data_IF_889425536117
#
_entry.id   IF_889425536117
#
_cell.length_a   1.000
_cell.length_b   1.000
_cell.length_c   1.000
_cell.angle_alpha   90.00
_cell.angle_beta   90.00
_cell.angle_gamma   90.00
#
_symmetry.space_group_name_H-M   'P 1'
#
loop_
_entity.id
_entity.type
_entity.pdbx_description
1 polymer ?
#
# COMPACT_ATOMS: atom_id res chain seq x y z
N UNK A 1 7.63 10.16 23.59
CA UNK A 1 8.47 9.25 24.62
C UNK A 1 7.45 10.40 26.11
N UNK A 2 7.25 9.67 26.72
CA UNK A 2 7.23 10.24 28.21
C UNK A 2 8.36 11.59 28.56
N UNK A 3 7.38 12.62 29.18
CA UNK A 3 8.10 14.05 29.28
C UNK A 3 8.34 13.86 30.53
N UNK A 4 9.42 14.55 31.30
CA UNK A 4 10.19 14.90 32.64
C UNK A 4 9.03 15.44 33.14
N UNK A 5 8.18 16.07 32.79
CA UNK A 5 6.60 16.95 33.95
C UNK A 5 5.97 15.55 34.08
N UNK A 6 5.97 14.70 33.65
CA UNK A 6 4.76 13.79 33.54
C UNK A 6 5.74 12.65 34.44
N UNK A 7 6.86 12.82 34.66
CA UNK A 7 7.44 12.29 35.45
C UNK A 7 7.59 13.02 36.65
N UNK A 8 7.82 14.07 37.01
CA UNK A 8 8.03 14.78 38.08
C UNK A 8 6.60 14.94 39.02
N UNK A 9 5.71 14.89 38.10
CA UNK A 9 4.09 14.74 38.72
C UNK A 9 3.68 13.89 39.35
N UNK A 10 4.46 11.82 38.45
CA UNK A 10 3.86 11.01 39.48
C UNK A 10 5.16 10.79 40.83
N UNK A 11 6.60 11.33 40.85
CA UNK A 11 7.73 11.43 41.20
C UNK A 11 7.42 12.81 42.77
N UNK A 12 6.63 13.64 42.66
CA UNK A 12 6.69 15.18 43.43
C UNK A 12 5.86 14.19 44.99
N UNK A 13 4.88 13.34 45.01
CA UNK A 13 4.19 13.53 46.57
C UNK A 13 5.49 12.51 47.55
N UNK A 14 6.83 12.11 46.66
CA UNK A 14 7.08 11.24 47.46
C UNK A 14 8.57 11.95 47.95
N UNK A 15 8.96 13.05 47.10
CA UNK A 15 10.24 13.99 47.19
C UNK A 15 10.37 14.03 48.32
N UNK A 16 11.46 14.24 49.34
CA UNK A 16 12.15 14.60 50.39
C UNK A 16 11.08 14.14 51.55
N UNK A 17 10.84 12.95 51.38
CA UNK A 17 9.53 12.10 52.67
C UNK A 17 10.77 10.84 52.79
N UNK A 18 10.29 10.09 54.07
CA UNK A 18 10.70 8.60 53.99
C UNK A 18 9.60 7.81 52.86
N UNK A 19 10.67 6.89 52.05
CA UNK A 19 9.75 6.18 51.39
C UNK A 19 9.90 4.69 51.18
N UNK A 20 8.89 3.72 51.21
CA UNK A 20 8.53 2.26 51.83
C UNK A 20 8.43 1.86 50.43
N UNK A 21 9.09 0.53 50.74
CA UNK A 21 9.10 -0.63 49.54
C UNK A 21 7.46 -0.60 48.77
N UNK A 22 6.46 -0.29 49.56
CA UNK A 22 5.10 -0.30 48.71
C UNK A 22 5.31 0.75 47.85
N UNK A 23 6.10 2.26 48.63
CA UNK A 23 6.13 3.60 47.47
C UNK A 23 6.92 2.98 46.28
N UNK A 24 7.64 2.97 46.55
CA UNK A 24 8.71 2.64 45.42
C UNK A 24 8.14 1.47 44.31
N UNK A 25 7.48 0.74 44.80
CA UNK A 25 6.76 -0.46 43.85
C UNK A 25 5.25 0.99 42.90
N UNK A 26 5.10 1.57 44.08
CA UNK A 26 3.50 2.48 43.38
C UNK A 26 4.23 3.47 42.56
N UNK A 27 5.16 3.72 42.74
CA UNK A 27 5.96 4.96 42.07
C UNK A 27 6.66 3.88 40.59
N UNK A 28 6.95 2.72 40.47
CA UNK A 28 7.30 1.99 39.25
C UNK A 28 5.75 1.82 38.91
N UNK A 29 4.74 1.42 38.87
CA UNK A 29 3.44 1.40 38.45
C UNK A 29 3.14 2.18 37.70
N UNK A 30 3.09 3.58 38.26
CA UNK A 30 2.60 4.59 38.04
C UNK A 30 2.86 5.57 36.73
N UNK A 31 4.57 5.19 36.65
CA UNK A 31 5.76 5.57 35.76
C UNK A 31 5.33 4.34 34.60
N UNK A 32 5.65 3.18 34.51
CA UNK A 32 5.09 1.85 33.72
C UNK A 32 3.58 2.26 33.15
N UNK A 33 2.36 2.73 33.89
CA UNK A 33 1.10 3.12 32.68
C UNK A 33 1.59 4.55 32.33
N UNK A 34 2.28 5.35 32.19
CA UNK A 34 2.43 6.54 32.19
C UNK A 34 2.72 5.75 30.20
N UNK A 35 4.07 5.33 30.06
CA UNK A 35 4.01 4.51 29.03
C UNK A 35 3.18 3.72 28.26
N UNK A 36 2.52 2.32 29.06
CA UNK A 36 0.86 1.81 29.06
C UNK A 36 -0.09 2.81 27.57
N UNK A 37 -0.37 3.73 28.47
CA UNK A 37 -0.83 4.74 28.14
C UNK A 37 -0.77 5.52 26.61
N UNK A 38 0.40 6.12 26.83
CA UNK A 38 0.82 6.71 25.77
C UNK A 38 1.37 5.42 24.37
N UNK A 39 0.84 4.62 25.02
CA UNK A 39 0.79 3.20 23.90
C UNK A 39 2.55 2.43 23.31
N UNK A 40 3.01 2.94 24.47
CA UNK A 40 4.31 2.07 24.32
C UNK A 40 3.89 0.38 25.19
N UNK A 41 3.88 -0.93 24.23
CA UNK A 41 4.23 -1.81 24.57
C UNK A 41 4.68 -2.81 25.10
N UNK A 42 4.44 -3.31 26.21
CA UNK A 42 5.46 -4.19 27.19
C UNK A 42 7.16 -3.33 27.66
N UNK A 43 6.90 -1.69 27.10
CA UNK A 43 7.55 -1.36 28.28
C UNK A 43 7.30 -0.97 29.45
N UNK A 44 8.67 -1.17 30.43
CA UNK A 44 8.33 -0.92 31.84
C UNK A 44 9.46 -0.38 32.83
N UNK A 45 9.53 0.48 33.67
CA UNK A 45 9.93 0.88 34.77
C UNK A 45 10.50 0.01 35.85
N UNK A 46 11.59 0.04 36.00
CA UNK A 46 12.05 -1.25 36.94
C UNK A 46 12.88 -0.21 38.25
N UNK A 47 12.62 -0.56 39.47
CA UNK A 47 13.34 -0.69 40.29
C UNK A 47 14.72 -1.60 40.20
N UNK A 48 15.97 -1.26 40.02
CA UNK A 48 16.64 -2.72 40.51
C UNK A 48 17.68 -2.27 41.38
N UNK A 49 17.90 -3.28 42.15
CA UNK A 49 18.84 -3.53 43.49
C UNK A 49 20.63 -2.56 42.94
N UNK A 50 20.69 -3.27 42.03
CA UNK A 50 22.12 -3.11 40.91
C UNK A 50 21.77 -1.46 40.73
N UNK A 51 20.99 -0.55 40.50
CA UNK A 51 20.98 0.67 39.93
C UNK A 51 20.62 1.46 41.52
N UNK A 52 21.03 1.00 42.46
CA UNK A 52 20.57 1.70 44.00
C UNK A 52 21.35 1.48 44.93
N UNK A 53 22.68 0.59 44.84
CA UNK A 53 23.61 0.44 45.82
C UNK A 53 23.60 1.70 46.43
N UNK A 54 23.75 3.14 46.05
CA UNK A 54 23.95 4.08 47.14
C UNK A 54 22.80 4.61 48.24
N UNK A 55 21.65 3.53 47.63
CA UNK A 55 20.72 3.35 49.06
C UNK A 55 21.20 3.16 50.20
N UNK A 56 22.45 1.93 50.28
CA UNK A 56 23.26 0.92 51.42
C UNK A 56 23.95 1.95 51.80
N UNK A 57 24.74 3.35 50.96
CA UNK A 57 25.47 3.96 51.77
C UNK A 57 24.79 5.41 52.17
N UNK A 58 23.17 5.55 52.21
CA UNK A 58 22.49 6.68 52.97
C UNK A 58 22.48 7.83 52.31
N UNK A 59 22.46 7.49 50.98
CA UNK A 59 22.46 8.51 50.07
C UNK A 59 20.93 8.51 50.00
N UNK A 60 19.97 9.21 49.65
CA UNK A 60 18.79 9.93 49.63
C UNK A 60 18.12 9.32 47.68
N UNK A 61 18.89 8.94 46.96
CA UNK A 61 18.19 9.26 45.36
C UNK A 61 18.47 7.78 45.05
N UNK A 62 17.32 7.89 44.29
CA UNK A 62 16.14 6.00 43.83
C UNK A 62 16.34 6.58 42.21
N UNK A 63 17.02 5.32 42.08
CA UNK A 63 17.27 5.27 40.31
C UNK A 63 15.92 4.19 39.73
N UNK A 64 14.96 4.75 38.96
CA UNK A 64 14.44 3.58 38.14
C UNK A 64 15.16 3.73 36.91
N UNK A 65 14.65 2.53 35.99
CA UNK A 65 15.22 1.76 34.71
C UNK A 65 14.13 2.16 33.95
N UNK A 66 13.83 2.84 32.61
CA UNK A 66 12.98 2.46 31.66
C UNK A 66 13.53 1.22 30.79
N UNK A 67 12.67 -0.48 30.82
CA UNK A 67 13.31 -1.11 29.88
C UNK A 67 12.05 -0.59 28.90
N UNK A 68 12.29 -0.08 27.64
CA UNK A 68 12.17 0.39 26.87
C UNK A 68 12.11 -1.01 25.37
N UNK A 69 10.86 -1.60 25.17
CA UNK A 69 10.32 -2.52 24.01
C UNK A 69 10.71 -2.37 22.57
N UNK A 70 11.13 -3.12 22.34
CA UNK A 70 11.46 -3.10 20.51
C UNK A 70 10.89 -4.54 19.88
N UNK A 71 10.56 -4.60 18.72
CA UNK A 71 10.30 -5.33 17.56
C UNK A 71 11.68 -6.09 17.40
N UNK A 72 11.78 -7.43 17.36
CA UNK A 72 12.91 -8.61 16.18
C UNK A 72 12.27 -9.34 15.72
N UNK A 73 11.07 -9.41 15.25
CA UNK A 73 10.78 -10.67 13.99
C UNK A 73 9.04 -10.20 13.78
N UNK A 74 9.15 -10.32 12.52
CA UNK A 74 7.84 -10.25 11.99
C UNK A 74 7.82 -11.83 11.79
N UNK A 75 6.55 -12.96 12.19
CA UNK A 75 6.19 -14.02 11.78
C UNK A 75 4.35 -13.23 10.57
N UNK A 76 4.94 -14.15 9.64
CA UNK A 76 3.19 -14.30 8.77
C UNK A 76 3.13 -15.44 8.74
N UNK A 77 2.24 -16.01 8.93
CA UNK A 77 1.19 -16.71 8.62
C UNK A 77 0.56 -16.94 7.11
N UNK A 78 -0.50 -18.18 7.20
CA UNK A 78 -1.80 -18.36 6.52
C UNK A 78 -1.38 -18.31 4.88
N UNK A 79 -0.09 -17.66 3.92
CA UNK A 79 -0.23 -17.37 3.11
C UNK A 79 -0.21 -18.57 2.11
N UNK A 80 -0.08 -18.39 1.72
CA UNK A 80 -0.63 -19.49 -0.04
C UNK A 80 0.38 -19.43 -1.20
N UNK A 81 -0.22 -18.15 -1.98
CA UNK A 81 0.58 -17.84 -3.10
C UNK A 81 1.31 -16.43 -2.78
N UNK A 82 0.78 -15.46 -2.00
CA UNK A 82 1.43 -14.03 -2.04
C UNK A 82 2.92 -14.25 -1.02
N UNK A 83 3.78 -13.83 -1.76
CA UNK A 83 4.87 -13.90 -0.83
C UNK A 83 5.51 -13.49 0.71
N UNK A 84 5.57 -13.93 1.77
CA UNK A 84 5.72 -13.86 2.99
C UNK A 84 6.45 -12.14 3.21
N UNK A 85 7.79 -12.34 2.65
CA UNK A 85 8.14 -10.75 2.43
C UNK A 85 7.79 -9.64 1.51
N UNK A 86 6.46 -9.82 1.14
CA UNK A 86 5.43 -8.66 0.30
C UNK A 86 5.03 -8.01 2.07
N UNK A 87 4.63 -9.02 2.84
CA UNK A 87 3.55 -8.79 4.23
C UNK A 87 4.40 -7.97 4.98
N UNK A 88 5.90 -8.91 5.00
CA UNK A 88 7.23 -8.46 6.17
C UNK A 88 7.40 -6.69 5.73
N UNK A 89 8.06 -6.28 4.82
CA UNK A 89 8.46 -5.66 4.24
C UNK A 89 7.56 -4.17 4.21
N UNK A 90 6.33 -4.58 4.34
CA UNK A 90 5.21 -3.54 4.59
C UNK A 90 5.15 -3.13 5.82
N UNK A 91 5.21 -3.86 6.66
CA UNK A 91 4.61 -4.28 8.61
C UNK A 91 5.84 -3.61 8.80
N UNK A 92 7.03 -3.81 8.05
CA UNK A 92 8.69 -2.84 9.16
C UNK A 92 8.83 -1.87 9.31
N UNK A 93 7.79 -0.92 7.84
CA UNK A 93 7.11 0.32 7.79
C UNK A 93 6.98 0.91 8.61
N UNK A 94 6.20 0.31 9.86
CA UNK A 94 5.60 0.56 10.94
C UNK A 94 5.99 0.64 12.10
N UNK A 95 7.32 0.07 12.16
CA UNK A 95 8.17 -0.22 13.49
C UNK A 95 8.55 1.41 13.84
N UNK A 96 8.42 0.99 15.28
CA UNK A 96 8.68 2.29 15.97
C UNK A 96 9.46 1.85 17.01
N UNK A 97 10.38 2.57 17.36
CA UNK A 97 11.53 2.70 18.69
C UNK A 97 11.25 3.69 19.21
N UNK A 98 10.54 3.78 20.81
CA UNK A 98 10.06 2.29 21.27
C UNK A 98 9.25 1.73 20.71
N UNK A 99 8.80 0.56 20.74
CA UNK A 99 7.41 -0.11 20.46
C UNK A 99 6.36 0.65 20.78
N UNK A 100 5.49 0.88 19.81
CA UNK A 100 4.26 1.67 19.87
C UNK A 100 2.96 0.86 19.47
N UNK A 101 1.81 0.68 20.14
CA UNK A 101 0.60 -0.30 19.84
C UNK A 101 -0.22 0.32 18.22
N UNK A 102 0.01 1.69 18.26
CA UNK A 102 -0.66 2.85 17.12
C UNK A 102 0.06 2.54 15.79
N UNK A 103 1.39 2.31 15.84
CA UNK A 103 2.20 2.71 14.65
C UNK A 103 1.73 0.86 14.17
N UNK A 104 1.77 -0.14 14.65
CA UNK A 104 1.40 -1.55 14.59
C UNK A 104 0.05 -1.55 14.02
N UNK A 105 -0.91 -1.07 14.64
CA UNK A 105 -2.51 -1.34 14.38
C UNK A 105 -2.65 0.03 13.28
N UNK A 106 -1.67 0.74 12.71
CA UNK A 106 -1.82 1.59 11.36
C UNK A 106 -1.36 0.65 10.41
N UNK A 107 -0.11 0.43 10.66
CA UNK A 107 0.15 -1.11 9.85
C UNK A 107 -0.78 -1.58 9.01
N UNK A 108 -1.43 -2.29 10.08
CA UNK A 108 -2.36 -3.55 10.09
C UNK A 108 -3.60 -3.14 8.86
N UNK A 109 -3.81 -1.85 9.04
CA UNK A 109 -5.20 -1.14 9.02
C UNK A 109 -4.72 -0.29 7.33
N UNK A 110 -3.71 -0.11 7.40
CA UNK A 110 -3.45 0.31 5.92
C UNK A 110 -3.11 -1.20 4.93
N UNK A 111 -2.57 -1.94 5.28
CA UNK A 111 -2.23 -3.63 4.53
C UNK A 111 -3.76 -4.20 4.69
N UNK A 112 -4.51 -3.81 5.70
CA UNK A 112 -6.05 -4.46 4.87
C UNK A 112 -6.91 -3.70 3.96
N UNK A 113 -6.23 -2.84 3.42
CA UNK A 113 -7.12 -1.98 2.23
C UNK A 113 -6.48 -2.50 1.08
N UNK A 114 -4.91 -3.76 1.19
CA UNK A 114 -4.68 -3.88 0.06
C UNK A 114 -5.62 -5.07 -0.77
N UNK A 115 -5.31 -4.94 -1.99
CA UNK A 115 -6.69 -6.04 -2.44
C UNK A 115 -6.20 -7.35 -2.51
N UNK A 116 -5.23 -7.39 -2.41
CA UNK A 116 -4.50 -8.78 -1.68
C UNK A 116 -4.96 -9.81 -0.57
N UNK A 117 -5.48 -8.99 0.44
CA UNK A 117 -5.86 -8.97 1.55
C UNK A 117 -7.31 -9.25 2.04
N UNK A 118 -7.78 -10.32 2.28
CA UNK A 118 -9.31 -10.41 2.93
C UNK A 118 -9.21 -10.08 3.92
N UNK A 119 -8.11 -10.87 4.99
CA UNK A 119 -8.47 -10.74 6.08
C UNK A 119 -6.99 -10.20 6.85
N UNK A 120 -6.51 -9.69 7.80
CA UNK A 120 -5.04 -9.53 8.72
C UNK A 120 -5.49 -9.37 10.02
N UNK A 121 -4.76 -10.24 10.84
CA UNK A 121 -4.85 -10.05 12.01
C UNK A 121 -3.09 -10.15 12.92
N UNK A 122 -3.02 -9.23 14.02
CA UNK A 122 -1.99 -9.08 14.35
C UNK A 122 -1.88 -9.62 15.82
N UNK A 123 -0.99 -10.45 16.57
CA UNK A 123 -0.64 -10.61 18.12
C UNK A 123 0.79 -10.25 18.35
N UNK A 124 1.24 -9.53 19.49
CA UNK A 124 2.55 -9.81 19.87
C UNK A 124 2.58 -10.50 21.14
N UNK A 125 3.96 -11.18 21.29
CA UNK A 125 4.56 -12.07 21.74
C UNK A 125 5.72 -11.69 22.45
N UNK A 126 6.09 -12.11 23.76
CA UNK A 126 7.45 -11.67 24.30
C UNK A 126 8.39 -12.51 23.36
N UNK A 127 9.64 -12.28 22.95
CA UNK A 127 10.84 -12.71 22.48
C UNK A 127 11.82 -13.17 23.39
N UNK A 128 12.81 -13.62 23.20
CA UNK A 128 13.64 -14.82 23.80
C UNK A 128 14.38 -13.39 25.06
N UNK A 129 14.88 -12.61 24.59
CA UNK A 129 15.41 -11.31 25.32
C UNK A 129 14.75 -10.22 26.22
N UNK A 130 14.57 -9.56 27.57
CA UNK A 130 13.28 -8.61 27.97
C UNK A 130 13.39 -7.38 26.91
N UNK A 131 12.33 -7.28 26.77
CA UNK A 131 11.82 -6.08 25.95
C UNK A 131 11.80 -6.55 24.25
N UNK A 132 12.00 -7.43 24.08
CA UNK A 132 12.06 -8.43 23.13
C UNK A 132 10.19 -8.82 22.75
N UNK A 133 9.97 -8.40 21.53
CA UNK A 133 8.61 -8.58 21.14
C UNK A 133 8.73 -9.52 19.25
N UNK A 134 7.86 -10.60 19.44
CA UNK A 134 7.70 -11.18 18.38
C UNK A 134 5.99 -10.65 17.71
N UNK A 135 6.18 -10.02 16.26
CA UNK A 135 4.85 -9.83 15.94
C UNK A 135 3.95 -11.49 14.80
N UNK A 136 3.16 -12.13 15.86
CA UNK A 136 2.67 -13.06 14.63
C UNK A 136 1.65 -12.30 13.84
N UNK A 137 1.62 -12.46 12.49
CA UNK A 137 0.52 -11.79 11.71
C UNK A 137 -0.18 -12.78 11.31
N UNK A 138 -1.68 -13.22 10.93
CA UNK A 138 -1.48 -13.61 10.22
C UNK A 138 -2.36 -13.52 9.17
N UNK A 139 -2.88 -13.91 8.22
CA UNK A 139 -3.04 -12.73 6.82
C UNK A 139 -4.04 -14.05 5.95
N UNK A 140 -5.13 -13.48 5.64
CA UNK A 140 -5.93 -14.65 4.50
C UNK A 140 -5.95 -13.90 3.53
N UNK A 141 -5.83 -14.43 2.61
CA UNK A 141 -5.39 -14.10 1.00
C UNK A 141 -6.69 -13.71 0.60
N UNK A 142 -6.78 -12.72 -0.26
CA UNK A 142 -8.36 -12.66 -1.25
C UNK A 142 -7.84 -13.38 -2.26
N UNK A 143 -8.93 -13.45 -3.17
CA UNK A 143 -9.28 -14.59 -4.34
C UNK A 143 -8.19 -13.01 -5.59
N UNK A 144 -7.32 -13.75 -6.25
CA UNK A 144 -6.57 -12.89 -7.04
C UNK A 144 -7.23 -13.15 -8.64
N UNK A 145 -7.94 -13.94 -8.57
CA UNK A 145 -8.33 -13.84 -10.48
C UNK A 145 -10.09 -13.94 -10.03
N UNK A 146 -10.31 -12.56 -11.17
CA UNK A 146 -11.00 -12.04 -11.42
C UNK A 146 -11.41 -11.90 -13.04
N UNK A 147 -13.02 -12.51 -13.63
CA UNK A 147 -13.68 -12.44 -14.98
C UNK A 147 -15.07 -11.87 -14.67
N UNK A 148 -14.49 -10.64 -15.64
CA UNK A 148 -16.22 -9.88 -15.82
C UNK A 148 -16.45 -9.49 -17.31
N UNK A 149 -17.82 -9.89 -17.24
CA UNK A 149 -18.37 -9.92 -18.65
C UNK A 149 -19.02 -8.59 -18.70
N UNK A 150 -19.46 -7.69 -19.84
CA UNK A 150 -20.31 -6.36 -19.87
C UNK A 150 -21.12 -5.70 -20.74
N UNK A 151 -22.35 -5.62 -20.95
CA UNK A 151 -22.75 -5.18 -22.27
C UNK A 151 -23.16 -4.21 -22.42
N UNK A 152 -22.90 -2.87 -22.97
CA UNK A 152 -23.71 -1.33 -22.96
C UNK A 152 -23.53 -0.31 -23.62
N UNK A 153 -24.13 0.59 -23.66
CA UNK A 153 -23.99 1.27 -24.76
C UNK A 153 -23.25 2.41 -24.15
N UNK A 154 -22.25 2.57 -24.21
CA UNK A 154 -21.21 3.23 -23.64
C UNK A 154 -20.29 4.05 -24.95
N UNK A 155 -20.37 3.70 -26.24
CA UNK A 155 -19.43 3.84 -27.43
C UNK A 155 -20.49 4.98 -27.84
N UNK A 156 -19.87 5.72 -28.75
CA UNK A 156 -20.79 6.62 -29.85
C UNK A 156 -21.36 6.07 -30.82
N UNK A 157 -22.78 5.75 -31.24
CA UNK A 157 -23.20 5.46 -32.16
C UNK A 157 -22.71 5.41 -33.53
N UNK A 158 -21.73 6.84 -33.72
CA UNK A 158 -20.86 6.44 -35.17
C UNK A 158 -20.34 5.18 -34.91
N UNK A 159 -19.84 4.54 -33.86
CA UNK A 159 -19.34 2.92 -34.00
C UNK A 159 -19.63 1.81 -33.69
N UNK A 160 -20.45 2.25 -33.47
CA UNK A 160 -22.01 1.16 -32.76
C UNK A 160 -22.38 1.41 -31.32
N UNK A 161 -23.57 1.60 -31.10
CA UNK A 161 -24.35 1.55 -29.78
C UNK A 161 -24.24 0.84 -28.45
N UNK A 162 -24.17 -0.33 -29.09
CA UNK A 162 -24.13 -1.78 -28.39
C UNK A 162 -22.51 -1.99 -28.12
N UNK A 163 -22.20 -2.58 -27.11
CA UNK A 163 -20.86 -3.28 -27.41
C UNK A 163 -20.69 -4.23 -25.94
N UNK A 164 -19.79 -5.17 -26.93
CA UNK A 164 -19.64 -6.60 -25.40
C UNK A 164 -18.32 -6.22 -24.93
N UNK A 165 -17.89 -6.48 -24.25
CA UNK A 165 -16.59 -6.27 -23.21
C UNK A 165 -16.43 -7.51 -22.42
N UNK A 166 -15.09 -8.15 -22.31
CA UNK A 166 -14.71 -8.86 -21.70
C UNK A 166 -13.03 -8.84 -20.79
N UNK A 167 -12.90 -8.54 -19.35
CA UNK A 167 -12.08 -8.73 -18.86
C UNK A 167 -11.55 -9.97 -17.85
N UNK A 168 -10.39 -10.57 -17.88
CA UNK A 168 -9.07 -11.05 -17.25
C UNK A 168 -8.34 -10.34 -16.73
N UNK A 169 -8.62 -10.54 -15.17
CA UNK A 169 -7.59 -10.05 -14.15
C UNK A 169 -6.68 -11.22 -13.37
N UNK A 170 -5.32 -10.64 -12.95
CA UNK A 170 -5.09 -11.81 -11.79
C UNK A 170 -4.42 -10.66 -11.38
N UNK A 171 -4.68 -10.38 -9.71
CA UNK A 171 -3.96 -9.45 -8.75
C UNK A 171 -2.73 -9.86 -8.02
N UNK A 172 -1.89 -11.44 -8.35
CA UNK A 172 -0.78 -11.37 -7.76
C UNK A 172 -0.12 -12.84 -8.62
N UNK A 173 0.16 -12.64 -9.89
CA UNK A 173 0.67 -13.33 -10.72
C UNK A 173 1.66 -14.29 -10.19
N UNK A 174 3.16 -13.30 -9.83
CA UNK A 174 3.89 -14.38 -9.60
C UNK A 174 4.32 -14.16 -8.11
N UNK A 175 3.21 -13.63 -7.07
CA UNK A 175 2.92 -13.75 -5.35
C UNK A 175 3.92 -12.38 -5.37
N UNK A 176 4.26 -11.32 -5.77
CA UNK A 176 5.18 -10.51 -5.34
C UNK A 176 3.92 -9.07 -5.05
N UNK A 177 2.89 -9.50 -5.18
CA UNK A 177 1.95 -8.09 -5.05
C UNK A 177 1.68 -7.28 -7.27
N UNK A 178 2.29 -8.13 -7.82
CA UNK A 178 1.95 -7.57 -9.23
C UNK A 178 0.51 -8.22 -9.48
N UNK A 179 -0.45 -7.09 -10.25
CA UNK A 179 -1.13 -7.11 -11.29
C UNK A 179 -1.33 -6.98 -12.70
N UNK A 180 -2.11 -7.81 -13.35
CA UNK A 180 -1.89 -8.03 -14.68
C UNK A 180 -3.28 -7.98 -15.03
N UNK A 181 -3.82 -7.24 -16.01
CA UNK A 181 -5.42 -7.29 -16.45
C UNK A 181 -5.15 -7.43 -18.14
N UNK A 182 -6.60 -7.54 -18.89
CA UNK A 182 -6.49 -8.44 -19.98
C UNK A 182 -8.40 -7.88 -20.19
N UNK A 183 -8.35 -6.82 -20.85
CA UNK A 183 -9.44 -6.30 -21.69
C UNK A 183 -9.65 -6.51 -23.33
N UNK A 184 -11.00 -7.07 -23.81
CA UNK A 184 -11.54 -6.71 -25.06
C UNK A 184 -12.89 -6.58 -25.29
N UNK A 185 -13.11 -5.89 -26.19
CA UNK A 185 -14.57 -4.86 -26.43
C UNK A 185 -14.36 -4.67 -27.74
N UNK A 186 -15.39 -5.11 -28.12
CA UNK A 186 -16.40 -5.32 -29.50
C UNK A 186 -17.42 -4.81 -29.92
N UNK A 187 -17.77 -3.85 -30.37
CA UNK A 187 -18.96 -3.39 -31.27
C UNK A 187 -19.34 -3.24 -32.47
N UNK A 188 -20.54 -2.60 -33.09
CA UNK A 188 -19.89 -3.40 -34.39
C UNK A 188 -19.08 -2.16 -35.67
N UNK A 189 -18.66 -1.64 -34.86
CA UNK A 189 -17.85 0.09 -35.47
C UNK A 189 -16.59 -0.24 -34.18
N UNK A 190 -15.94 -0.58 -33.57
CA UNK A 190 -15.10 -0.92 -32.49
C UNK A 190 -14.69 -2.22 -32.53
N UNK A 191 -13.34 -2.47 -32.62
CA UNK A 191 -12.52 -3.70 -31.56
C UNK A 191 -11.56 -2.68 -30.85
N UNK A 192 -11.64 -3.37 -29.67
CA UNK A 192 -10.15 -2.63 -28.69
C UNK A 192 -9.69 -3.87 -27.96
N UNK A 193 -8.35 -4.42 -27.80
CA UNK A 193 -7.52 -4.69 -26.55
C UNK A 193 -6.75 -4.00 -26.07
N UNK A 194 -6.92 -4.34 -24.51
CA UNK A 194 -6.05 -3.72 -23.31
C UNK A 194 -5.19 -5.10 -22.79
N UNK A 195 -3.90 -4.33 -22.73
CA UNK A 195 -3.53 -5.53 -21.94
C UNK A 195 -2.47 -4.58 -20.94
N UNK A 196 -2.14 -5.03 -19.55
CA UNK A 196 -1.75 -4.31 -18.41
C UNK A 196 -0.90 -5.36 -17.70
N UNK A 197 0.49 -4.70 -17.33
CA UNK A 197 0.70 -5.50 -15.95
C UNK A 197 1.62 -4.27 -15.19
N UNK A 198 1.75 -4.43 -13.83
CA UNK A 198 1.96 -4.13 -13.13
C UNK A 198 2.64 -4.29 -11.88
N UNK A 199 3.95 -3.92 -11.26
CA UNK A 199 4.62 -4.70 -10.47
C UNK A 199 4.93 -3.56 -9.17
N UNK A 200 4.82 -3.92 -7.70
CA UNK A 200 5.67 -3.08 -6.49
C UNK A 200 7.14 -3.32 -6.91
N UNK A 201 7.82 -1.94 -6.38
CA UNK A 201 9.02 -1.52 -6.29
C UNK A 201 9.74 -1.67 -5.51
N UNK A 202 8.46 -1.35 -3.97
CA UNK A 202 9.22 -1.10 -2.73
C UNK A 202 7.74 -1.21 -2.03
N UNK A 203 8.32 -1.19 -0.23
CA UNK A 203 7.21 -1.30 0.31
C UNK A 203 5.99 -0.50 0.35
N UNK A 204 6.42 0.72 0.27
CA UNK A 204 5.58 1.76 0.00
C UNK A 204 4.38 2.24 -0.88
N UNK A 205 4.20 1.28 -2.18
CA UNK A 205 3.64 0.87 -2.69
C UNK A 205 3.88 1.56 -3.87
N UNK A 206 4.93 2.23 -4.28
CA UNK A 206 6.08 2.47 -5.63
C UNK A 206 5.89 1.08 -6.51
N UNK A 207 4.69 2.18 -7.52
CA UNK A 207 4.45 0.53 -8.37
C UNK A 207 5.38 1.91 -10.45
N UNK A 208 5.91 0.10 -11.25
CA UNK A 208 5.88 0.50 -12.25
C UNK A 208 4.96 -0.46 -13.54
N UNK A 209 4.57 0.24 -13.64
CA UNK A 209 2.99 0.01 -14.53
C UNK A 209 3.66 -0.32 -16.26
N UNK A 210 3.32 -1.09 -16.88
CA UNK A 210 3.65 -1.22 -18.66
C UNK A 210 2.26 -1.79 -19.05
N UNK A 211 1.71 -1.04 -20.33
CA UNK A 211 0.62 -1.32 -20.55
C UNK A 211 0.33 -1.56 -22.36
N UNK A 212 -0.20 -1.93 -23.15
CA UNK A 212 -0.58 -2.05 -24.05
C UNK A 212 -1.62 -1.79 -24.59
N UNK A 213 -2.42 -1.06 -25.16
CA UNK A 213 -3.75 -0.66 -26.20
C UNK A 213 -3.53 -1.10 -27.70
N UNK A 214 -4.33 -1.16 -28.20
CA UNK A 214 -4.53 -1.67 -29.85
C UNK A 214 -6.14 -1.02 -29.77
N UNK A 215 -6.48 -0.24 -30.93
CA UNK A 215 -7.99 0.11 -31.01
C UNK A 215 -7.91 -0.01 -32.71
N UNK A 216 -8.70 -0.58 -33.30
CA UNK A 216 -10.02 -0.69 -34.42
C UNK A 216 -11.40 0.21 -34.43
N UNK A 217 -11.35 1.05 -35.42
CA UNK A 217 -12.73 1.49 -35.44
C UNK A 217 -12.62 2.11 -36.47
N UNK A 218 -14.66 1.74 -37.08
CA UNK A 218 -14.99 1.68 -38.23
C UNK A 218 -16.55 2.55 -38.06
N UNK A 219 -16.36 3.81 -39.13
CA UNK A 219 -17.77 4.82 -38.43
C UNK A 219 -18.76 4.06 -39.50
N UNK A 220 -19.55 3.79 -38.92
CA UNK A 220 -20.68 2.77 -39.57
C UNK A 220 -22.01 3.53 -39.50
N UNK A 221 -22.11 4.76 -38.68
CA UNK A 221 -23.44 5.59 -39.40
C UNK A 221 -23.61 6.38 -40.50
N UNK A 222 -24.67 6.69 -41.11
CA UNK A 222 -25.47 7.08 -41.94
C UNK A 222 -25.04 8.95 -41.41
N UNK A 223 -24.73 9.72 -42.78
CA UNK A 223 -24.58 9.61 -44.27
C UNK A 223 -23.06 9.00 -44.45
N UNK A 224 -22.15 8.65 -43.52
CA UNK A 224 -20.89 8.98 -43.75
C UNK A 224 -20.71 6.98 -44.17
N UNK A 225 -21.35 6.02 -43.72
CA UNK A 225 -20.75 4.80 -43.91
C UNK A 225 -20.57 4.29 -44.77
N UNK A 226 -20.63 5.27 -46.26
CA UNK A 226 -20.28 4.55 -47.50
C UNK A 226 -18.97 4.97 -47.93
N UNK A 227 -18.55 6.56 -46.95
CA UNK A 227 -16.86 6.67 -46.91
C UNK A 227 -16.30 6.01 -46.57
N UNK A 228 -16.26 4.56 -45.82
CA UNK A 228 -15.44 3.98 -44.48
C UNK A 228 -14.37 4.48 -44.38
N UNK A 229 -14.90 5.00 -43.40
CA UNK A 229 -13.28 5.97 -42.45
C UNK A 229 -12.96 4.93 -41.31
N UNK A 230 -12.06 4.62 -41.55
CA UNK A 230 -11.38 3.81 -40.37
C UNK A 230 -10.33 4.27 -39.78
N UNK A 231 -9.89 4.24 -38.55
CA UNK A 231 -8.70 3.95 -37.52
C UNK A 231 -8.33 2.73 -37.77
N UNK A 232 -7.29 2.41 -37.23
CA UNK A 232 -5.73 1.65 -36.55
C UNK A 232 -4.85 2.87 -35.48
N UNK A 233 -4.86 1.98 -34.36
CA UNK A 233 -3.81 2.56 -33.59
C UNK A 233 -3.39 1.52 -32.33
N UNK A 234 -2.10 1.91 -32.07
CA UNK A 234 -1.45 1.20 -31.10
C UNK A 234 -0.96 2.13 -29.99
N UNK A 235 -1.02 2.43 -29.01
CA UNK A 235 -0.60 2.35 -27.56
C UNK A 235 0.15 1.62 -26.72
N UNK A 236 1.96 2.10 -26.32
CA UNK A 236 2.56 1.33 -25.17
C UNK A 236 3.04 2.44 -24.36
N UNK A 237 2.61 2.19 -23.11
CA UNK A 237 2.98 3.39 -21.97
C UNK A 237 4.11 2.30 -20.81
N UNK A 238 4.59 3.32 -20.14
CA UNK A 238 5.42 2.90 -19.39
C UNK A 238 4.71 4.14 -17.96
N UNK A 239 4.86 3.51 -16.86
CA UNK A 239 3.82 4.57 -15.63
C UNK A 239 5.03 3.80 -14.63
N UNK A 240 5.25 5.03 -14.07
CA UNK A 240 5.94 4.69 -12.59
C UNK A 240 5.04 5.83 -11.73
N UNK A 241 4.52 5.47 -10.77
CA UNK A 241 4.14 5.73 -9.13
C UNK A 241 4.80 5.45 -7.75
N UNK A 242 4.76 6.74 -7.23
CA UNK A 242 5.11 6.61 -5.53
C UNK A 242 4.57 7.11 -4.41
N UNK A 243 4.10 7.01 -3.82
CA UNK A 243 3.24 7.46 -2.73
C UNK A 243 4.74 7.90 -1.94
N UNK A 244 4.20 9.30 -1.28
CA UNK A 244 5.10 9.64 -0.78
C UNK A 244 4.33 10.24 0.87
N UNK A 245 2.69 10.46 0.64
CA UNK A 245 2.33 10.01 1.78
C UNK A 245 1.19 9.28 1.90
N UNK A 246 1.37 8.09 2.51
CA UNK A 246 0.19 7.11 2.44
C UNK A 246 0.24 6.67 4.37
N UNK A 247 -1.23 7.39 4.56
CA UNK A 247 -2.02 7.18 5.97
C UNK A 247 -3.22 6.99 5.73
N UNK A 248 -3.93 6.51 6.93
CA UNK A 248 -5.28 6.10 6.60
C UNK A 248 -6.01 7.67 6.01
N UNK A 249 -6.18 8.99 6.28
CA UNK A 249 -6.80 9.49 6.21
C UNK A 249 -6.12 10.74 4.77
N UNK A 250 -4.86 10.42 4.78
CA UNK A 250 -4.03 10.98 3.66
C UNK A 250 -3.34 10.26 2.72
N UNK A 251 -3.54 10.88 1.08
CA UNK A 251 -2.94 10.52 0.36
C UNK A 251 -2.58 11.23 -0.52
N UNK A 252 -0.81 11.42 -0.92
CA UNK A 252 0.16 12.16 -1.82
C UNK A 252 0.74 11.23 -2.78
N UNK A 253 1.10 11.19 -4.02
CA UNK A 253 1.48 10.19 -4.82
C UNK A 253 2.22 11.06 -5.87
N UNK A 254 3.68 10.77 -6.11
CA UNK A 254 3.49 11.49 -7.54
C UNK A 254 3.67 10.31 -8.69
N UNK A 255 3.69 10.58 -9.83
CA UNK A 255 3.82 9.91 -11.02
C UNK A 255 4.29 10.33 -12.61
N UNK A 256 5.28 9.18 -12.95
CA UNK A 256 5.62 9.82 -14.46
C UNK A 256 4.90 8.98 -15.30
N UNK A 257 4.64 9.14 -16.23
CA UNK A 257 3.80 8.10 -17.45
C UNK A 257 4.71 8.64 -18.72
N UNK A 258 5.21 7.92 -19.86
CA UNK A 258 5.49 8.17 -20.72
C UNK A 258 4.69 7.19 -22.10
N UNK A 259 4.40 7.86 -22.76
CA UNK A 259 3.62 7.26 -23.76
C UNK A 259 3.88 7.18 -25.31
N UNK A 260 4.41 6.17 -26.00
CA UNK A 260 4.52 5.85 -27.38
C UNK A 260 2.84 5.76 -28.58
N UNK A 261 2.25 6.35 -29.14
CA UNK A 261 1.22 5.88 -30.09
C UNK A 261 1.30 6.74 -31.22
N UNK A 262 1.09 5.24 -31.83
CA UNK A 262 0.93 5.14 -33.40
C UNK A 262 -0.43 5.27 -33.65
N UNK A 263 -0.99 6.00 -34.73
CA UNK A 263 -2.35 5.97 -35.98
C UNK A 263 -2.28 6.06 -37.14
N UNK A 264 -2.92 5.18 -38.06
CA UNK A 264 -3.12 5.54 -38.97
C UNK A 264 -5.28 5.58 -39.19
N UNK A 265 -5.22 6.37 -40.28
CA UNK A 265 -6.88 6.66 -40.71
C UNK A 265 -6.79 6.43 -42.33
N UNK A 266 -7.90 6.02 -42.38
CA UNK A 266 -8.45 4.93 -43.49
C UNK A 266 -9.82 5.58 -44.11
N UNK A 267 -9.61 6.25 -45.77
CA UNK A 267 -11.32 5.99 -46.12
C UNK A 267 -11.35 5.37 -47.84
N UNK A 268 -12.53 5.04 -47.80
CA UNK A 268 -12.84 4.36 -49.11
C UNK A 268 -11.72 3.22 -49.45
N UNK A 269 -11.81 2.28 -48.04
CA UNK A 269 -11.02 1.15 -47.64
C UNK A 269 -9.67 1.54 -47.24
N UNK A 270 -8.72 1.35 -48.04
CA UNK A 270 -7.73 1.49 -48.21
C UNK A 270 -6.56 2.93 -48.27
N UNK A 271 -7.30 3.90 -48.66
CA UNK A 271 -6.58 4.72 -48.80
C UNK A 271 -6.53 5.94 -48.01
N UNK A 272 -4.97 6.10 -47.02
CA UNK A 272 -4.96 6.92 -46.03
C UNK A 272 -4.89 7.88 -46.46
N UNK A 273 -5.77 8.51 -45.42
CA UNK A 273 -6.49 9.80 -45.03
C UNK A 273 -5.78 10.93 -43.87
N UNK A 274 -5.38 12.00 -44.44
CA UNK A 274 -4.78 13.03 -43.19
C UNK A 274 -5.73 13.60 -43.11
N UNK A 275 -6.92 13.74 -41.50
CA UNK A 275 -8.05 14.42 -40.72
C UNK A 275 -7.72 15.96 -40.07
N UNK A 276 -5.98 15.94 -40.13
CA UNK A 276 -5.23 17.13 -39.99
C UNK A 276 -4.37 17.85 -40.84
N UNK A 277 -3.86 19.11 -40.97
CA UNK A 277 -2.69 19.17 -42.27
C UNK A 277 -1.69 19.26 -41.21
N UNK A 278 -1.83 18.65 -40.46
CA UNK A 278 0.02 18.35 -39.72
C UNK A 278 0.08 16.45 -39.50
N UNK A 279 -0.95 15.69 -40.59
CA UNK A 279 -0.44 14.63 -40.73
C UNK A 279 -0.13 14.50 -42.42
N UNK A 280 0.54 13.18 -42.41
CA UNK A 280 1.08 12.67 -43.74
C UNK A 280 0.30 11.36 -43.47
N UNK A 281 -0.05 11.23 -44.88
CA UNK A 281 -0.93 9.75 -45.39
C UNK A 281 -1.58 8.86 -44.05
N UNK A 282 -2.40 9.68 -43.16
CA UNK A 282 -2.99 9.47 -42.48
C UNK A 282 -2.31 8.86 -41.37
N UNK A 283 -0.90 9.19 -41.26
CA UNK A 283 -0.19 8.44 -40.06
C UNK A 283 0.10 9.56 -39.16
N UNK A 284 -0.36 9.60 -37.59
CA UNK A 284 0.03 10.27 -36.50
C UNK A 284 0.75 9.58 -35.54
N UNK A 285 1.96 10.02 -35.28
CA UNK A 285 3.01 9.30 -33.96
C UNK A 285 2.95 10.30 -32.81
N UNK A 286 2.77 10.05 -31.54
CA UNK A 286 2.79 10.83 -30.52
C UNK A 286 3.72 10.33 -29.47
N UNK A 287 4.96 10.93 -29.09
CA UNK A 287 5.63 10.33 -27.80
C UNK A 287 4.91 11.38 -26.57
N UNK A 288 4.75 11.56 -25.51
CA UNK A 288 4.34 12.11 -24.36
C UNK A 288 4.89 11.80 -23.06
#
# INVERSE_FOLDING_TARGET
MITQEQVQQVVAPFLSKNVTLEDLRKIQTQLTELYTQAGYLNSLVRFLPQDNHRLEAGEGIIVYRAIESKLVKIEVQNLSHLQQKYVEDRLWTYESKPLNAKSLEEGLLLLQQDQLISKIEGKLIPGSSQGENIWIVRVEEAPVWQIATEISNEESPFIGEWGAKAILENKNVFGVGDHAQVEYKQTEGLERLLANISVPLNPQNGRLQLSYQFNKSEIIAEPFDPIDIRNESFTISASFLQPLIFTLTDKFSLGINVEHRESQSFVFNDFPFSFSSNVRDGFTELNV
#
